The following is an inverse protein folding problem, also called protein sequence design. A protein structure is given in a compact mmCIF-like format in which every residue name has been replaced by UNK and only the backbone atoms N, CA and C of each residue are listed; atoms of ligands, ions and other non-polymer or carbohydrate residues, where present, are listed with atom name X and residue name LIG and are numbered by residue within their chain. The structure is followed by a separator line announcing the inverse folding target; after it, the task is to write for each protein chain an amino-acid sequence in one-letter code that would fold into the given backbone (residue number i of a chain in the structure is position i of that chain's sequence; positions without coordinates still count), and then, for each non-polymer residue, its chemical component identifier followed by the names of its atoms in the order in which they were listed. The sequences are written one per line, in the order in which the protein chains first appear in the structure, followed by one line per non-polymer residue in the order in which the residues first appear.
data_IF_984894459532
#
_entry.id   IF_984894459532
#
_cell.length_a   1.000
_cell.length_b   1.000
_cell.length_c   1.000
_cell.angle_alpha   90.00
_cell.angle_beta   90.00
_cell.angle_gamma   90.00
#
_symmetry.space_group_name_H-M   'P 1'
#
loop_
_entity.id
_entity.type
_entity.pdbx_description
1 polymer ?
#
# COMPACT_ATOMS: atom_id res chain seq x y z
N UNK A 1 5.67 6.95 -1.42
CA UNK A 1 5.12 6.88 0.38
C UNK A 1 5.98 8.15 0.70
N UNK A 2 4.98 8.65 1.17
CA UNK A 2 5.72 10.13 1.89
C UNK A 2 5.48 10.12 3.10
N UNK A 3 6.72 10.09 3.96
CA UNK A 3 6.91 10.07 6.02
C UNK A 3 7.44 11.68 5.86
N UNK A 4 6.89 12.40 5.72
CA UNK A 4 7.49 13.85 5.55
C UNK A 4 6.64 14.12 7.48
N UNK A 5 7.34 15.01 7.97
CA UNK A 5 7.00 15.51 9.28
C UNK A 5 7.24 14.38 10.30
N UNK A 6 7.52 12.84 9.69
CA UNK A 6 7.58 11.44 11.21
C UNK A 6 8.92 11.50 10.88
N UNK A 7 9.22 12.18 11.82
CA UNK A 7 10.97 12.01 12.38
C UNK A 7 11.43 11.28 13.52
N UNK A 8 10.01 10.39 13.91
CA UNK A 8 10.66 9.55 15.03
C UNK A 8 9.31 8.25 15.01
N UNK A 9 8.41 8.40 14.36
CA UNK A 9 7.30 7.93 14.16
C UNK A 9 6.68 7.25 13.00
N UNK A 10 7.51 7.19 12.18
CA UNK A 10 7.43 7.19 10.87
C UNK A 10 7.42 5.50 11.00
N UNK A 11 6.34 4.84 10.06
CA UNK A 11 6.57 2.98 9.91
C UNK A 11 7.81 2.05 9.92
N UNK A 12 7.94 1.78 10.35
CA UNK A 12 9.90 0.90 9.55
C UNK A 12 10.11 0.19 8.24
N UNK A 13 8.65 -0.04 7.84
CA UNK A 13 8.55 -0.48 6.68
C UNK A 13 6.83 -0.58 6.26
N UNK A 14 6.22 -0.57 5.11
CA UNK A 14 5.38 -0.78 4.49
C UNK A 14 5.85 -1.68 2.98
N UNK A 15 4.05 -2.55 2.77
CA UNK A 15 4.11 -3.42 1.75
C UNK A 15 2.71 -2.80 1.16
N UNK A 16 2.30 -3.28 -0.03
CA UNK A 16 1.45 -3.04 -0.82
C UNK A 16 0.59 -3.86 -1.51
N UNK A 17 -0.63 -4.44 -0.85
CA UNK A 17 -1.73 -5.21 -1.83
C UNK A 17 -2.48 -4.74 -2.88
N UNK A 18 -3.27 -5.23 -3.98
CA UNK A 18 -4.28 -4.90 -4.80
C UNK A 18 -5.16 -6.41 -5.44
N UNK A 19 -6.45 -5.39 -5.10
CA UNK A 19 -6.61 -7.11 -6.23
C UNK A 19 -7.98 -5.94 -7.26
N UNK A 20 -8.52 -6.73 -8.15
CA UNK A 20 -9.78 -6.53 -8.74
C UNK A 20 -11.13 -6.95 -8.09
N UNK A 21 -11.74 -6.10 -7.10
CA UNK A 21 -13.32 -6.40 -6.52
C UNK A 21 -13.88 -6.81 -7.60
N UNK A 22 -14.65 -7.39 -7.73
CA UNK A 22 -16.22 -7.72 -8.71
C UNK A 22 -16.96 -7.86 -8.18
N UNK A 23 -17.16 -8.02 -7.04
CA UNK A 23 -18.32 -8.21 -6.01
C UNK A 23 -18.13 -8.20 -4.55
N UNK A 24 -18.91 -8.25 -3.94
CA UNK A 24 -18.62 -8.84 -2.29
C UNK A 24 -19.80 -7.67 -1.90
N UNK A 25 -19.92 -7.50 -0.03
CA UNK A 25 -19.89 -6.01 0.69
C UNK A 25 -18.99 -6.03 1.07
N UNK A 26 -19.25 -4.69 2.01
CA UNK A 26 -18.39 -4.00 2.66
C UNK A 26 -17.02 -5.17 3.96
N UNK A 27 -18.30 -6.06 4.62
CA UNK A 27 -17.57 -6.27 5.76
C UNK A 27 -16.74 -7.58 4.96
N UNK A 28 -16.79 -8.54 3.85
CA UNK A 28 -16.63 -9.41 2.67
C UNK A 28 -15.11 -8.61 2.76
N UNK A 29 -15.07 -7.71 1.78
CA UNK A 29 -13.97 -7.17 1.50
C UNK A 29 -12.44 -7.17 2.23
N UNK A 30 -13.46 -6.65 3.76
CA UNK A 30 -12.14 -6.84 4.69
C UNK A 30 -11.64 -8.47 4.65
N UNK A 31 -12.33 -9.30 4.67
CA UNK A 31 -11.52 -10.81 4.80
C UNK A 31 -11.01 -11.20 3.44
N UNK A 32 -11.25 -10.06 2.44
CA UNK A 32 -11.16 -10.89 1.08
C UNK A 32 -9.44 -9.87 0.91
N UNK A 33 -9.06 -9.33 1.69
CA UNK A 33 -8.24 -8.35 1.65
C UNK A 33 -7.18 -8.55 2.40
N UNK A 34 -7.20 -10.00 3.13
CA UNK A 34 -6.40 -10.67 3.93
C UNK A 34 -5.40 -11.86 2.84
N UNK A 35 -6.03 -11.95 1.63
CA UNK A 35 -5.74 -13.08 0.21
C UNK A 35 -5.34 -12.25 -0.39
N UNK A 36 -5.35 -10.95 -0.29
CA UNK A 36 -4.67 -10.28 -1.82
C UNK A 36 -3.21 -10.40 -2.34
N UNK A 37 -2.98 -10.19 -3.67
CA UNK A 37 -1.91 -10.58 -4.05
C UNK A 37 -1.09 -9.20 -3.67
N UNK A 38 0.23 -9.37 -3.19
CA UNK A 38 1.62 -8.18 -3.04
C UNK A 38 1.38 -7.17 -4.49
N UNK A 39 1.13 -6.26 -4.31
CA UNK A 39 1.57 -5.56 -5.90
C UNK A 39 3.05 -4.71 -5.25
N UNK A 40 3.31 -4.73 -3.92
CA UNK A 40 4.52 -4.33 -3.62
C UNK A 40 5.09 -5.28 -2.58
N UNK A 41 6.11 -5.75 -2.40
CA UNK A 41 6.62 -6.66 -1.37
C UNK A 41 7.00 -5.46 0.14
N UNK A 42 7.15 -6.18 1.02
CA UNK A 42 7.62 -5.15 1.97
C UNK A 42 9.12 -4.36 1.69
N UNK A 43 8.47 -2.66 1.92
CA UNK A 43 9.63 -1.72 1.96
C UNK A 43 10.27 -1.07 3.43
N UNK A 44 11.71 -1.34 3.31
CA UNK A 44 12.18 0.17 4.16
C UNK A 44 11.86 1.33 4.11
N UNK A 45 11.28 1.85 4.98
CA UNK A 45 11.49 3.31 5.12
C UNK A 45 12.06 4.30 5.99
N UNK A 46 12.12 5.55 5.53
CA UNK A 46 12.97 6.56 6.26
C UNK A 46 12.27 7.63 6.76
N UNK A 47 12.50 8.11 7.52
CA UNK A 47 12.32 9.56 8.50
C UNK A 47 12.21 10.61 6.91
N UNK A 48 10.59 11.67 7.42
CA UNK A 48 10.86 12.59 6.57
C UNK A 48 11.19 12.40 4.84
N UNK A 49 10.90 12.03 4.32
CA UNK A 49 10.91 11.34 3.48
C UNK A 49 10.21 10.73 1.84
N UNK A 50 10.27 10.94 0.85
CA UNK A 50 9.83 10.71 -0.24
C UNK A 50 10.29 9.67 -0.81
N UNK A 51 9.60 8.45 -0.59
CA UNK A 51 9.68 6.86 -1.62
C UNK A 51 9.13 6.95 -2.94
N UNK A 52 9.52 6.41 -3.13
CA UNK A 52 9.10 6.24 -5.20
C UNK A 52 9.45 4.61 -5.12
N UNK A 53 9.03 4.12 -5.40
CA UNK A 53 8.79 2.55 -5.88
C UNK A 53 8.41 2.49 -7.44
N UNK A 54 9.45 2.00 -8.61
CA UNK A 54 9.06 1.96 -9.85
C UNK A 54 8.52 0.10 -10.39
N UNK A 55 9.14 -0.65 -9.10
CA UNK A 55 9.26 -2.62 -9.44
C UNK A 55 7.82 -3.11 -8.89
N UNK A 56 6.71 -3.13 -9.46
CA UNK A 56 5.81 -3.53 -9.08
C UNK A 56 5.26 -4.68 -9.95
N UNK A 57 4.74 -5.36 -8.96
CA UNK A 57 3.77 -6.68 -9.73
C UNK A 57 3.54 -6.59 -10.85
N UNK A 58 2.89 -7.15 -11.52
CA UNK A 58 2.31 -7.43 -13.06
C UNK A 58 0.73 -8.22 -12.57
N UNK A 59 0.02 -7.29 -11.80
CA UNK A 59 -1.47 -7.59 -11.51
C UNK A 59 -2.65 -7.98 -12.04
N UNK A 60 -2.43 -7.33 -13.41
CA UNK A 60 -3.66 -6.50 -14.73
C UNK A 60 -4.43 -5.25 -13.72
N UNK A 61 -5.59 -4.79 -14.11
CA UNK A 61 -6.56 -3.95 -13.57
C UNK A 61 -6.89 -3.90 -12.26
N UNK A 62 -6.64 -3.15 -10.89
CA UNK A 62 -6.76 -2.76 -10.17
C UNK A 62 -8.00 -2.24 -9.57
N UNK A 63 -9.02 -2.01 -8.85
CA UNK A 63 -10.09 -1.52 -8.09
C UNK A 63 -9.87 -1.01 -6.80
N UNK A 64 -8.92 -2.25 -5.61
CA UNK A 64 -8.95 -1.54 -4.91
C UNK A 64 -7.32 -2.18 -4.27
N UNK A 65 -7.08 -1.07 -3.42
CA UNK A 65 -5.61 -1.38 -2.55
C UNK A 65 -5.64 -1.90 -1.27
N UNK A 66 -4.80 -2.24 -0.55
CA UNK A 66 -4.36 -2.02 1.01
C UNK A 66 -3.41 -2.20 1.26
N UNK A 67 -2.87 -0.88 1.77
CA UNK A 67 -1.57 -0.14 2.20
C UNK A 67 -1.15 -0.56 3.68
N UNK A 68 -0.70 -1.60 3.98
CA UNK A 68 0.32 -2.26 5.07
C UNK A 68 1.71 -1.35 5.74
N UNK A 69 1.28 -0.50 7.04
CA UNK A 69 2.67 -0.73 7.78
C UNK A 69 2.79 -1.33 9.02
N UNK A 70 4.21 -1.20 9.32
CA UNK A 70 4.43 -2.27 10.18
C UNK A 70 5.54 -1.42 11.33
N UNK A 71 5.93 -1.99 12.20
CA UNK A 71 4.53 -2.70 13.17
C UNK A 71 3.69 -1.55 12.98
N UNK A 72 3.35 -0.46 13.41
CA UNK A 72 3.07 1.10 13.17
C UNK A 72 3.65 2.12 13.09
N UNK A 73 2.60 3.30 12.93
CA UNK A 73 3.83 4.31 12.96
C UNK A 73 2.87 5.59 11.56
N UNK A 74 3.09 6.82 11.41
CA UNK A 74 2.55 8.10 10.76
C UNK A 74 3.16 8.03 9.10
N UNK A 75 2.25 7.73 8.26
CA UNK A 75 2.48 8.09 6.91
C UNK A 75 1.83 9.62 6.79
N UNK A 76 2.49 10.54 6.00
CA UNK A 76 1.77 11.61 5.80
C UNK A 76 0.94 11.43 3.88
N UNK A 77 1.46 10.74 3.11
CA UNK A 77 0.92 10.44 2.04
C UNK A 77 1.17 9.00 1.48
N UNK A 78 0.08 8.62 0.65
CA UNK A 78 0.28 7.31 -0.06
C UNK A 78 -0.50 8.35 -1.56
N UNK A 79 0.62 8.08 -2.69
CA UNK A 79 0.29 8.32 -4.02
C UNK A 79 0.66 6.93 -4.66
N UNK A 80 -0.44 6.67 -5.53
CA UNK A 80 -0.67 5.52 -6.58
C UNK A 80 -0.90 6.60 -7.65
N UNK A 81 -0.19 6.20 -8.91
CA UNK A 81 0.20 6.17 -9.88
C UNK A 81 -0.48 5.23 -11.10
N UNK A 82 -1.21 5.54 -12.09
CA UNK A 82 -1.81 3.96 -13.28
C UNK A 82 -2.61 5.14 -13.80
N UNK A 83 -2.89 4.23 -15.16
CA UNK A 83 -3.93 4.77 -15.86
C UNK A 83 -5.09 3.94 -16.08
N UNK A 84 -6.21 4.91 -16.05
CA UNK A 84 -7.41 4.29 -16.73
C UNK A 84 -7.57 3.06 -17.47
N UNK A 85 -8.37 1.74 -17.38
CA UNK A 85 -8.63 1.27 -18.48
C UNK A 85 -9.12 1.04 -19.12
#
# INVERSE_FOLDING_TARGET
VDTAFFKGNFPDRCSLQAAHVTGGTDDSLVTQAMFWAELLGEQKLQMDHVHTFDQLAALGPVTHVRFNIFPDGGVSRLRLWGEPA
#
